data_IF_440516874866
#
_entry.id   IF_440516874866
#
_cell.length_a   1.000
_cell.length_b   1.000
_cell.length_c   1.000
_cell.angle_alpha   90.00
_cell.angle_beta   90.00
_cell.angle_gamma   90.00
#
_symmetry.space_group_name_H-M   'P 1'
#
loop_
_entity.id
_entity.type
_entity.pdbx_description
1 polymer ?
#
# COMPACT_ATOMS: atom_id res chain seq x y z
N UNK A 1 2.57 -13.57 -40.85
CA UNK A 1 3.51 -13.75 -39.81
C UNK A 1 2.31 -14.58 -38.45
N UNK A 2 3.16 -15.91 -38.80
CA UNK A 2 2.26 -16.66 -37.27
C UNK A 2 2.64 -15.38 -35.69
N UNK A 3 1.64 -15.30 -35.20
CA UNK A 3 1.19 -14.55 -33.87
C UNK A 3 2.29 -15.03 -32.68
N UNK A 4 3.32 -14.46 -32.20
CA UNK A 4 3.96 -15.09 -31.78
C UNK A 4 3.31 -15.52 -29.70
N UNK A 5 2.13 -15.35 -29.77
CA UNK A 5 1.19 -16.09 -29.08
C UNK A 5 -0.22 -16.88 -29.24
N UNK A 6 0.18 -17.54 -30.54
CA UNK A 6 0.02 -18.72 -31.28
C UNK A 6 0.27 -19.76 -29.89
N UNK A 7 1.42 -19.46 -28.86
CA UNK A 7 2.04 -20.31 -27.52
C UNK A 7 1.06 -20.00 -26.75
N UNK A 8 0.70 -19.03 -26.56
CA UNK A 8 0.05 -18.81 -25.32
C UNK A 8 -0.88 -19.98 -24.83
N UNK A 9 -0.78 -20.67 -22.86
CA UNK A 9 -1.16 -21.78 -22.80
C UNK A 9 -2.84 -21.86 -23.00
N UNK A 10 -3.83 -22.31 -24.02
CA UNK A 10 -5.50 -22.24 -23.84
C UNK A 10 -6.05 -21.97 -22.55
N UNK A 11 -5.66 -22.09 -21.21
CA UNK A 11 -5.99 -20.92 -20.29
C UNK A 11 -5.90 -19.79 -20.16
N UNK A 12 -4.41 -19.68 -20.59
CA UNK A 12 -4.17 -18.15 -20.59
C UNK A 12 -5.21 -17.22 -21.34
N UNK A 13 -5.39 -18.29 -22.61
CA UNK A 13 -6.25 -17.61 -23.68
C UNK A 13 -8.09 -17.09 -23.58
N UNK A 14 -8.76 -17.93 -22.69
CA UNK A 14 -9.66 -17.95 -22.17
C UNK A 14 -9.98 -17.22 -21.27
N UNK A 15 -8.96 -16.85 -19.90
CA UNK A 15 -8.99 -15.69 -18.97
C UNK A 15 -8.87 -14.27 -19.62
N UNK A 16 -7.89 -14.04 -20.81
CA UNK A 16 -8.20 -12.67 -21.77
C UNK A 16 -9.64 -12.48 -22.06
N UNK A 17 -10.01 -13.50 -22.87
CA UNK A 17 -11.28 -13.18 -23.52
C UNK A 17 -12.24 -13.42 -22.53
N UNK A 18 -12.38 -13.58 -21.61
CA UNK A 18 -13.34 -13.90 -20.42
C UNK A 18 -13.31 -12.15 -19.46
N UNK A 19 -12.21 -11.69 -19.65
CA UNK A 19 -11.90 -10.57 -19.12
C UNK A 19 -11.94 -9.22 -20.04
N UNK A 20 -12.01 -9.52 -21.41
CA UNK A 20 -12.28 -8.61 -22.39
C UNK A 20 -13.80 -8.54 -22.21
N UNK A 21 -14.95 -10.00 -22.32
CA UNK A 21 -15.80 -9.76 -22.50
C UNK A 21 -16.54 -9.10 -21.28
N UNK A 22 -15.66 -8.71 -20.23
CA UNK A 22 -16.45 -7.64 -19.02
C UNK A 22 -16.48 -6.27 -19.04
N UNK A 23 -15.24 -6.14 -20.04
CA UNK A 23 -15.74 -4.40 -20.43
C UNK A 23 -16.78 -3.95 -20.96
N UNK A 24 -16.83 -5.05 -21.91
CA UNK A 24 -18.34 -4.56 -22.77
C UNK A 24 -19.90 -4.58 -22.16
N UNK A 25 -19.41 -5.68 -20.83
CA UNK A 25 -20.86 -5.54 -20.18
C UNK A 25 -21.56 -4.19 -19.89
N UNK A 26 -22.51 -3.17 -19.64
CA UNK A 26 -23.30 -2.36 -19.50
C UNK A 26 -22.93 -1.95 -17.79
N UNK A 27 -22.57 -2.55 -16.98
CA UNK A 27 -22.31 -2.61 -15.83
C UNK A 27 -20.29 -2.27 -15.70
N UNK A 28 -19.79 -2.62 -16.69
CA UNK A 28 -18.24 -1.54 -16.45
C UNK A 28 -17.44 -0.81 -15.98
N UNK A 29 -18.36 0.25 -15.95
CA UNK A 29 -18.20 1.48 -15.57
C UNK A 29 -18.53 1.79 -14.23
N UNK A 30 -19.96 1.20 -14.02
CA UNK A 30 -19.79 1.17 -12.25
C UNK A 30 -19.05 0.09 -11.42
N UNK A 31 -18.50 -0.82 -11.96
CA UNK A 31 -17.75 -1.95 -11.25
C UNK A 31 -16.01 -1.11 -11.05
N UNK A 32 -16.05 -0.42 -11.86
CA UNK A 32 -14.27 0.43 -11.97
C UNK A 32 -14.59 1.44 -10.88
N UNK A 33 -15.81 1.84 -10.71
CA UNK A 33 -16.13 3.50 -10.06
C UNK A 33 -16.11 2.70 -8.67
N UNK A 34 -16.50 1.45 -8.21
CA UNK A 34 -17.15 0.60 -7.08
C UNK A 34 -15.22 -0.02 -6.62
N UNK A 35 -14.65 -0.34 -7.22
CA UNK A 35 -13.22 -0.45 -7.12
C UNK A 35 -12.48 0.63 -6.55
N UNK A 36 -12.39 1.64 -7.40
CA UNK A 36 -11.90 2.91 -7.32
C UNK A 36 -12.00 2.73 -5.27
N UNK A 37 -13.55 3.02 -5.41
CA UNK A 37 -14.22 3.46 -3.76
C UNK A 37 -13.45 2.45 -2.87
N UNK A 38 -13.96 1.08 -3.22
CA UNK A 38 -13.38 0.08 -1.90
C UNK A 38 -12.09 -0.01 -1.85
N UNK A 39 -11.42 0.09 -2.67
CA UNK A 39 -9.59 0.59 -2.49
C UNK A 39 -8.99 1.61 -1.83
N UNK A 40 -10.13 2.56 -2.23
CA UNK A 40 -9.41 4.26 -1.36
C UNK A 40 -10.11 3.86 -0.13
N UNK A 41 -11.37 3.55 0.46
CA UNK A 41 -11.43 3.06 1.75
C UNK A 41 -10.68 2.41 2.14
N UNK A 42 -10.98 1.37 1.66
CA UNK A 42 -9.70 -0.20 2.10
C UNK A 42 -8.43 0.08 2.24
N UNK A 43 -8.27 0.89 1.66
CA UNK A 43 -6.31 0.87 2.11
C UNK A 43 -6.29 2.06 3.30
N UNK A 44 -7.27 2.97 3.33
CA UNK A 44 -7.09 3.82 4.81
C UNK A 44 -7.53 2.75 6.33
N UNK A 45 -8.47 1.80 5.88
CA UNK A 45 -9.22 1.23 6.73
C UNK A 45 -8.06 0.04 6.74
N UNK A 46 -6.91 -0.44 5.74
CA UNK A 46 -5.82 -0.89 6.02
C UNK A 46 -5.17 -0.53 7.54
N UNK A 47 -4.66 0.60 6.82
CA UNK A 47 -3.47 1.48 7.86
C UNK A 47 -4.10 1.68 9.62
N UNK A 48 -5.65 1.87 9.40
CA UNK A 48 -6.39 1.58 11.22
C UNK A 48 -6.01 0.20 11.69
N UNK A 49 -6.15 -0.78 10.38
CA UNK A 49 -5.80 -2.27 11.07
C UNK A 49 -4.35 -2.82 11.27
N UNK A 50 -3.63 -1.75 10.43
CA UNK A 50 -2.18 -1.94 10.90
C UNK A 50 -2.16 -1.43 12.31
N UNK A 51 -2.56 0.08 12.37
CA UNK A 51 -2.68 0.24 13.97
C UNK A 51 -3.10 -0.71 15.13
N UNK A 52 -4.13 -1.13 14.80
CA UNK A 52 -4.82 -2.02 15.44
C UNK A 52 -3.47 -3.50 15.78
N UNK A 53 -3.15 -3.82 15.01
CA UNK A 53 -2.14 -5.31 14.51
C UNK A 53 -0.83 -4.80 15.81
N UNK A 54 -0.51 -3.29 15.75
CA UNK A 54 0.57 -2.96 16.54
C UNK A 54 0.21 -3.18 17.74
N UNK A 55 -1.24 -2.53 18.10
CA UNK A 55 -1.83 -2.61 19.29
C UNK A 55 -1.84 -3.40 19.99
N UNK A 56 -2.29 -4.92 19.04
CA UNK A 56 -2.48 -6.51 19.56
C UNK A 56 -1.11 -7.10 19.70
N UNK A 57 0.05 -6.81 19.10
CA UNK A 57 0.57 -7.71 18.75
C UNK A 57 2.08 -7.23 19.89
N UNK A 58 2.31 -5.94 19.63
CA UNK A 58 3.53 -5.10 20.72
C UNK A 58 3.08 -5.03 22.34
N UNK A 59 2.63 -5.32 22.98
CA UNK A 59 2.39 -5.61 24.80
C UNK A 59 3.97 -5.06 25.52
N UNK A 60 4.60 -4.26 24.89
CA UNK A 60 5.40 -3.71 25.74
C UNK A 60 5.50 -2.28 26.36
N UNK A 61 5.98 -2.07 27.28
CA UNK A 61 6.15 -0.46 28.16
C UNK A 61 7.48 -0.28 27.84
N UNK A 62 7.54 0.85 27.04
CA UNK A 62 9.06 1.45 27.67
C UNK A 62 9.24 2.80 28.10
N UNK A 63 10.28 2.86 28.87
CA UNK A 63 10.36 4.27 29.55
C UNK A 63 10.86 5.50 28.95
N UNK A 64 9.82 6.26 28.76
CA UNK A 64 10.43 7.58 28.21
C UNK A 64 10.28 8.59 28.45
N UNK A 65 10.93 10.02 27.68
CA UNK A 65 11.15 11.49 28.75
C UNK A 65 9.56 11.69 28.71
N UNK A 66 9.35 12.47 29.84
CA UNK A 66 7.38 13.06 29.69
C UNK A 66 7.97 14.22 28.87
N UNK A 67 6.87 14.27 28.21
CA UNK A 67 6.74 15.55 27.29
C UNK A 67 5.77 16.71 27.47
N UNK A 68 5.18 16.42 28.65
CA UNK A 68 4.61 17.35 29.88
C UNK A 68 5.20 17.96 30.77
N UNK A 69 6.29 17.83 30.89
CA UNK A 69 7.62 18.18 31.93
C UNK A 69 8.58 19.23 30.99
N UNK A 70 8.69 20.23 31.23
CA UNK A 70 9.00 21.32 30.63
C UNK A 70 10.90 20.84 30.93
N UNK A 71 11.61 21.52 29.73
CA UNK A 71 13.09 20.80 29.80
C UNK A 71 13.80 21.22 31.43
N UNK A 72 15.03 20.36 31.99
CA UNK A 72 15.62 20.51 33.11
C UNK A 72 15.67 22.08 33.18
N UNK A 73 16.49 22.29 32.51
CA UNK A 73 17.10 23.87 32.20
C UNK A 73 16.18 25.02 32.52
N UNK A 74 14.56 24.83 32.17
CA UNK A 74 13.53 25.42 32.08
C UNK A 74 13.16 25.41 33.84
N UNK A 75 12.94 24.18 34.33
CA UNK A 75 12.82 23.68 35.68
C UNK A 75 13.81 24.04 36.65
N UNK A 76 14.97 24.37 36.43
CA UNK A 76 15.78 24.86 37.03
C UNK A 76 15.89 26.51 37.28
N UNK A 77 15.33 27.18 36.15
CA UNK A 77 15.11 28.75 36.17
C UNK A 77 14.05 28.87 36.49
N UNK A 78 13.13 28.53 36.43
CA UNK A 78 11.33 29.02 36.57
C UNK A 78 10.75 28.11 37.49
N UNK A 79 11.15 26.55 38.11
CA UNK A 79 10.60 25.52 39.23
C UNK A 79 10.19 26.50 40.23
N UNK A 80 10.92 27.40 41.03
CA UNK A 80 10.92 27.40 42.26
C UNK A 80 10.00 28.77 42.71
N UNK A 81 9.53 29.64 41.32
CA UNK A 81 8.87 30.24 40.92
C UNK A 81 7.11 30.38 41.34
N UNK A 82 7.12 30.75 42.74
CA UNK A 82 5.37 30.11 42.71
C UNK A 82 4.37 31.23 42.02
N UNK A 83 4.88 32.11 41.16
CA UNK A 83 3.91 33.15 39.84
C UNK A 83 4.53 32.44 38.92
N UNK A 84 5.32 31.45 38.52
CA UNK A 84 5.34 30.82 37.25
C UNK A 84 4.33 29.71 36.54
N UNK A 85 3.51 29.73 35.41
CA UNK A 85 3.23 28.54 34.55
C UNK A 85 3.69 27.33 34.29
N UNK A 86 4.95 26.76 34.52
CA UNK A 86 5.82 25.80 34.63
C UNK A 86 5.78 25.50 36.33
N UNK A 87 5.36 26.14 37.12
CA UNK A 87 6.06 25.45 38.78
C UNK A 87 5.15 24.23 38.79
N UNK A 88 3.90 24.13 38.21
CA UNK A 88 3.32 22.93 38.52
C UNK A 88 3.76 21.79 37.23
N UNK A 89 4.05 21.97 36.23
CA UNK A 89 4.24 21.00 35.39
C UNK A 89 6.43 20.51 35.99
N UNK A 90 6.82 21.30 36.52
CA UNK A 90 8.11 20.90 36.84
C UNK A 90 8.49 19.76 38.06
N UNK A 91 6.88 19.53 38.68
CA UNK A 91 6.72 18.64 39.93
C UNK A 91 6.02 17.44 39.18
N UNK A 92 5.72 17.40 37.37
CA UNK A 92 5.69 15.93 37.01
C UNK A 92 7.06 15.01 36.82
N UNK A 93 6.74 13.96 36.65
CA UNK A 93 7.89 12.88 36.96
C UNK A 93 8.87 13.25 35.30
N UNK A 94 9.88 12.74 35.59
CA UNK A 94 10.56 13.26 34.30
C UNK A 94 10.82 11.88 33.63
N UNK A 95 10.47 10.96 33.62
CA UNK A 95 10.38 9.39 32.97
C UNK A 95 8.92 8.92 33.21
N UNK A 96 8.03 8.63 32.10
CA UNK A 96 6.78 8.10 32.15
C UNK A 96 7.07 6.82 31.36
N UNK A 97 6.06 6.15 31.84
CA UNK A 97 6.15 4.44 31.21
C UNK A 97 4.74 4.69 29.63
N UNK A 98 5.61 4.22 28.67
CA UNK A 98 4.45 4.04 27.26
C UNK A 98 4.16 3.21 26.56
N UNK A 99 2.59 2.71 26.73
CA UNK A 99 2.60 1.43 25.48
C UNK A 99 3.00 1.73 24.13
N UNK A 100 3.84 0.88 23.95
CA UNK A 100 4.43 0.98 22.54
C UNK A 100 3.88 0.94 21.38
N UNK A 101 2.74 -0.24 21.71
CA UNK A 101 2.06 -0.73 20.59
C UNK A 101 0.74 0.84 20.37
N UNK A 102 0.39 1.04 21.26
CA UNK A 102 -0.57 2.35 21.28
C UNK A 102 0.36 3.68 20.45
N UNK A 103 1.21 3.75 20.83
CA UNK A 103 2.31 4.65 20.34
C UNK A 103 2.11 4.62 18.78
N UNK A 104 2.55 3.23 18.30
CA UNK A 104 2.88 3.07 17.13
C UNK A 104 1.33 2.65 16.14
N UNK A 105 0.25 2.61 17.20
CA UNK A 105 -1.24 2.56 16.93
C UNK A 105 -1.72 4.40 15.94
N UNK A 106 -0.99 5.10 16.62
CA UNK A 106 -1.45 7.02 16.84
C UNK A 106 -0.56 7.36 15.71
N UNK A 107 0.61 6.94 15.88
CA UNK A 107 1.49 7.15 14.39
C UNK A 107 0.96 6.37 13.30
N UNK A 108 0.63 4.98 13.39
CA UNK A 108 -0.35 4.36 12.39
C UNK A 108 -1.48 5.65 11.66
N UNK A 109 -1.96 5.87 12.70
CA UNK A 109 -3.36 6.85 11.96
C UNK A 109 -3.09 8.45 11.18
N UNK A 110 -1.94 8.42 11.94
CA UNK A 110 -1.48 10.02 10.38
C UNK A 110 -1.29 9.60 9.47
N UNK A 111 -1.55 8.26 8.81
CA UNK A 111 -1.07 7.98 7.73
C UNK A 111 -2.53 7.68 6.96
N UNK A 112 -3.79 7.65 7.70
CA UNK A 112 -4.73 7.42 6.64
C UNK A 112 -5.36 8.35 5.50
N UNK A 113 -4.65 9.45 5.66
CA UNK A 113 -4.83 10.69 4.62
C UNK A 113 -4.36 10.36 3.51
N UNK A 114 -2.77 9.17 3.60
CA UNK A 114 -2.33 8.79 2.08
C UNK A 114 -2.98 7.55 1.68
N UNK A 115 -4.11 7.07 2.44
CA UNK A 115 -4.99 5.94 1.69
C UNK A 115 -5.99 6.67 1.13
N UNK A 116 -6.48 7.94 1.89
CA UNK A 116 -7.39 8.55 1.30
C UNK A 116 -7.67 9.20 -0.36
N UNK A 117 -6.16 10.08 -0.40
CA UNK A 117 -5.73 10.62 -1.08
C UNK A 117 -4.85 10.42 -2.02
N UNK A 118 -3.76 9.31 -1.38
CA UNK A 118 -2.58 8.81 -2.58
C UNK A 118 -3.47 7.55 -3.72
N UNK A 119 -4.78 7.17 -2.92
CA UNK A 119 -4.90 6.14 -4.01
C UNK A 119 -5.44 6.45 -5.35
N UNK A 120 -6.57 7.72 -5.28
CA UNK A 120 -6.94 8.52 -6.36
C UNK A 120 -6.15 8.89 -7.04
N UNK A 121 -4.62 9.36 -6.45
CA UNK A 121 -4.17 10.52 -7.14
C UNK A 121 -3.39 9.27 -7.95
N UNK A 122 -3.04 8.52 -7.37
CA UNK A 122 -2.13 7.28 -8.07
C UNK A 122 -3.10 6.16 -9.23
N UNK A 123 -4.30 6.45 -8.60
CA UNK A 123 -5.12 5.72 -9.91
C UNK A 123 -5.17 6.38 -11.50
N UNK A 124 -5.20 8.02 -11.16
CA UNK A 124 -5.42 8.97 -12.13
C UNK A 124 -4.07 8.98 -13.24
N UNK A 125 -2.66 8.75 -12.13
CA UNK A 125 -1.54 9.31 -12.45
C UNK A 125 -1.79 7.92 -13.90
N UNK A 126 -1.81 6.51 -13.79
CA UNK A 126 -2.10 4.80 -13.70
C UNK A 126 -2.59 5.22 -15.13
N UNK A 127 -3.80 5.50 -14.79
CA UNK A 127 -4.94 5.98 -16.27
C UNK A 127 -4.35 7.20 -17.22
N UNK A 128 -4.06 7.82 -16.98
CA UNK A 128 -3.23 9.26 -17.86
C UNK A 128 -1.93 8.18 -18.97
N UNK A 129 -1.05 8.06 -17.81
CA UNK A 129 -0.04 6.93 -18.67
C UNK A 129 -0.28 5.97 -19.34
N UNK A 130 -1.29 5.43 -19.02
CA UNK A 130 -2.26 3.46 -19.68
C UNK A 130 -2.62 4.85 -20.81
N UNK A 131 -3.27 5.60 -21.06
CA UNK A 131 -3.87 6.15 -21.99
C UNK A 131 -2.81 6.46 -23.46
N UNK A 132 -1.62 7.48 -22.60
CA UNK A 132 -0.38 7.53 -23.25
C UNK A 132 0.32 6.12 -24.22
N UNK A 133 0.17 5.33 -23.30
CA UNK A 133 0.93 4.12 -23.76
C UNK A 133 0.35 3.22 -25.11
N UNK A 134 -0.86 3.23 -24.82
CA UNK A 134 -2.51 2.88 -26.10
C UNK A 134 -2.44 3.65 -27.13
N UNK A 135 -2.20 5.31 -27.25
CA UNK A 135 -1.99 6.18 -27.79
C UNK A 135 -0.64 6.02 -28.40
N UNK A 136 0.37 5.63 -28.02
CA UNK A 136 1.64 5.24 -28.59
C UNK A 136 1.97 4.15 -29.37
N UNK A 137 0.95 3.10 -28.67
CA UNK A 137 1.11 1.86 -29.62
C UNK A 137 -0.28 1.53 -30.66
N UNK A 138 -1.10 2.82 -31.08
CA UNK A 138 -1.85 3.27 -31.85
C UNK A 138 -3.72 3.17 -31.57
N UNK A 139 -3.76 2.86 -30.52
CA UNK A 139 -4.93 2.67 -29.92
C UNK A 139 -5.95 3.90 -29.97
N UNK A 140 -7.12 3.85 -30.29
CA UNK A 140 -8.19 4.97 -30.63
C UNK A 140 -9.51 5.30 -29.57
N UNK A 141 -8.94 4.35 -28.16
CA UNK A 141 -10.19 4.50 -27.01
C UNK A 141 -9.65 6.03 -26.53
N UNK A 142 -10.75 6.45 -25.55
CA UNK A 142 -10.70 8.09 -24.73
C UNK A 142 -10.37 7.52 -23.88
N UNK A 143 -9.69 9.15 -23.57
CA UNK A 143 -9.19 8.82 -21.90
C UNK A 143 -10.15 7.96 -20.17
N UNK A 144 -10.95 8.25 -20.79
CA UNK A 144 -11.99 7.71 -20.24
C UNK A 144 -11.84 6.20 -19.76
N UNK A 145 -11.50 5.87 -21.19
CA UNK A 145 -11.78 4.23 -21.53
C UNK A 145 -10.45 4.18 -20.47
N UNK A 146 -9.44 4.52 -20.42
CA UNK A 146 -7.97 4.37 -19.72
C UNK A 146 -8.44 4.21 -18.30
N UNK A 147 -9.34 5.01 -18.01
CA UNK A 147 -9.33 5.15 -16.45
C UNK A 147 -10.35 4.23 -16.03
N UNK A 148 -10.74 3.80 -17.02
CA UNK A 148 -12.02 2.61 -16.63
C UNK A 148 -11.35 1.21 -16.19
N UNK A 149 -9.92 1.26 -17.35
CA UNK A 149 -9.44 0.18 -17.30
C UNK A 149 -8.49 0.20 -15.85
N UNK A 150 -7.63 1.50 -15.27
CA UNK A 150 -7.16 1.55 -14.15
C UNK A 150 -7.83 0.95 -13.09
N UNK A 151 -9.32 1.57 -13.01
CA UNK A 151 -10.12 1.40 -11.86
C UNK A 151 -10.60 -0.59 -11.79
N UNK A 152 -10.74 -1.55 -12.76
CA UNK A 152 -10.31 -2.25 -12.86
C UNK A 152 -9.30 -3.17 -12.23
N UNK A 153 -8.01 -2.44 -12.78
CA UNK A 153 -6.75 -3.15 -12.54
C UNK A 153 -6.51 -3.10 -10.83
N UNK A 154 -7.37 -1.94 -9.78
CA UNK A 154 -7.29 -1.86 -8.46
C UNK A 154 -7.46 -3.53 -8.16
N UNK A 155 -7.99 -4.47 -8.64
CA UNK A 155 -8.20 -5.69 -7.92
C UNK A 155 -6.97 -6.01 -7.39
N UNK A 156 -5.88 -5.93 -8.69
CA UNK A 156 -4.91 -6.47 -8.24
C UNK A 156 -3.70 -5.52 -6.97
N UNK A 157 -4.72 -4.26 -6.45
CA UNK A 157 -4.02 -3.88 -5.50
C UNK A 157 -5.11 -4.07 -4.23
N UNK A 158 -6.40 -4.37 -4.13
CA UNK A 158 -7.01 -4.60 -3.42
C UNK A 158 -6.31 -6.30 -2.99
N UNK A 159 -6.02 -7.14 -3.67
CA UNK A 159 -4.88 -8.57 -3.23
C UNK A 159 -3.91 -8.01 -2.32
N UNK A 160 -2.77 -7.12 -2.98
CA UNK A 160 -2.05 -6.93 -2.64
C UNK A 160 -2.02 -6.64 -1.06
N UNK A 161 -2.74 -5.21 -0.70
CA UNK A 161 -3.14 -4.86 0.68
C UNK A 161 -3.38 -5.83 1.49
N UNK A 162 -4.60 -6.92 1.60
CA UNK A 162 -5.28 -8.08 1.77
C UNK A 162 -3.49 -8.92 2.22
N UNK A 163 -2.99 -9.42 1.25
CA UNK A 163 -1.94 -9.97 1.42
C UNK A 163 -0.96 -9.38 2.71
N UNK A 164 -0.48 -8.17 2.16
CA UNK A 164 0.34 -7.22 2.77
C UNK A 164 -0.23 -7.29 4.81
N UNK A 165 -1.65 -7.20 4.65
CA UNK A 165 -1.43 -7.23 6.22
C UNK A 165 -2.04 -8.25 6.66
N UNK A 166 -2.37 -9.45 6.15
CA UNK A 166 -1.94 -11.00 6.65
C UNK A 166 -0.90 -11.04 6.88
N UNK A 167 0.37 -10.95 6.38
CA UNK A 167 1.85 -11.43 5.87
C UNK A 167 2.24 -10.48 7.40
N UNK A 168 2.21 -9.10 7.65
CA UNK A 168 2.67 -8.73 8.85
C UNK A 168 1.48 -8.92 10.02
N UNK A 169 0.43 -8.96 9.99
CA UNK A 169 0.15 -9.89 11.53
C UNK A 169 0.23 -11.35 11.80
N UNK A 170 0.43 -11.87 10.54
CA UNK A 170 1.18 -13.49 10.84
C UNK A 170 3.00 -13.20 11.56
N UNK A 171 3.37 -12.33 10.74
CA UNK A 171 5.10 -12.36 11.41
C UNK A 171 5.02 -11.77 12.66
N UNK A 172 4.17 -10.29 13.50
CA UNK A 172 4.19 -9.64 14.51
C UNK A 172 3.49 -10.91 15.47
N UNK A 173 2.44 -11.29 15.32
CA UNK A 173 1.91 -12.56 16.08
C UNK A 173 2.96 -13.93 16.70
N UNK A 174 3.92 -14.09 15.42
CA UNK A 174 4.81 -15.27 15.88
C UNK A 174 6.37 -14.51 15.78
N UNK A 175 6.28 -13.07 16.31
CA UNK A 175 7.68 -12.75 16.55
C UNK A 175 7.77 -12.63 17.87
N UNK A 176 9.00 -12.87 18.42
CA UNK A 176 9.23 -12.95 19.76
C UNK A 176 9.83 -11.19 20.15
N UNK A 177 9.08 -10.51 20.42
CA UNK A 177 9.68 -8.94 20.20
C UNK A 177 9.88 -9.16 21.98
N UNK A 178 10.95 -8.48 22.47
CA UNK A 178 11.99 -8.46 23.52
C UNK A 178 12.91 -7.18 24.34
N UNK A 179 12.80 -6.22 23.05
CA UNK A 179 13.33 -5.12 23.11
C UNK A 179 13.07 -4.27 24.44
N UNK A 180 13.76 -3.93 25.43
CA UNK A 180 12.89 -3.15 26.28
C UNK A 180 13.27 -1.26 25.97
N UNK A 181 13.52 -0.89 24.81
CA UNK A 181 13.44 0.21 24.55
C UNK A 181 12.57 0.56 23.43
N UNK A 182 11.77 1.82 22.63
CA UNK A 182 11.70 2.18 21.63
C UNK A 182 12.52 1.72 19.83
N UNK A 183 13.62 1.93 20.16
CA UNK A 183 14.22 1.49 18.96
C UNK A 183 14.92 -0.54 19.18
N UNK A 184 14.60 -0.42 20.45
CA UNK A 184 15.22 -2.26 20.16
C UNK A 184 13.36 -2.90 19.65
N UNK A 185 12.55 -2.57 20.26
CA UNK A 185 10.73 -2.96 19.37
C UNK A 185 10.88 -2.49 18.13
N UNK A 186 11.23 -1.29 17.98
CA UNK A 186 11.00 -1.05 16.65
C UNK A 186 12.14 -1.90 15.67
N UNK A 187 13.22 -2.30 15.80
CA UNK A 187 14.19 -3.14 14.93
C UNK A 187 13.69 -4.81 14.79
N UNK A 188 12.89 -4.84 16.05
CA UNK A 188 12.52 -6.63 16.38
C UNK A 188 11.36 -6.61 15.09
N UNK A 189 10.29 -5.49 15.47
CA UNK A 189 9.04 -5.53 14.31
C UNK A 189 9.62 -5.31 12.88
N UNK A 190 10.31 -4.58 12.34
CA UNK A 190 11.26 -4.38 11.08
C UNK A 190 11.95 -5.16 10.81
N UNK A 191 12.58 -6.09 11.76
CA UNK A 191 12.77 -7.29 11.50
C UNK A 191 12.22 -8.78 11.45
N UNK A 192 11.00 -8.66 11.82
CA UNK A 192 9.71 -9.46 11.63
C UNK A 192 9.16 -9.40 10.06
N UNK A 193 8.68 -8.13 10.07
CA UNK A 193 8.15 -7.90 9.08
C UNK A 193 8.97 -7.68 7.84
N UNK A 194 10.43 -7.61 7.53
CA UNK A 194 10.96 -7.63 6.42
C UNK A 194 11.17 -9.20 6.16
N UNK A 195 11.18 -9.90 7.03
CA UNK A 195 11.13 -11.45 7.19
C UNK A 195 9.87 -12.15 6.30
N UNK A 196 8.90 -11.06 5.55
CA UNK A 196 8.08 -11.86 4.82
C UNK A 196 8.18 -11.43 3.54
N UNK A 197 9.36 -10.36 3.35
CA UNK A 197 9.81 -9.77 1.75
C UNK A 197 9.33 -10.84 0.56
N UNK A 198 10.32 -12.22 0.92
CA UNK A 198 9.61 -13.47 -0.29
C UNK A 198 8.08 -13.67 -0.70
N UNK A 199 7.24 -13.89 0.77
CA UNK A 199 5.96 -14.48 0.58
C UNK A 199 5.16 -13.31 -0.38
N UNK A 200 6.13 -11.89 0.38
CA UNK A 200 4.86 -10.64 -0.60
C UNK A 200 5.25 -10.35 -1.82
N UNK A 201 6.66 -10.69 -2.16
CA UNK A 201 6.80 -10.38 -3.39
C UNK A 201 6.04 -11.57 -4.22
N UNK A 202 5.77 -12.80 -4.31
CA UNK A 202 4.78 -13.76 -4.80
C UNK A 202 3.43 -13.01 -4.53
N UNK A 203 3.18 -12.37 -3.57
CA UNK A 203 1.90 -12.37 -3.52
C UNK A 203 1.59 -11.14 -4.37
N UNK A 204 2.69 -10.11 -4.58
CA UNK A 204 2.58 -8.89 -5.64
C UNK A 204 2.68 -9.06 -6.84
N UNK A 205 3.53 -10.30 -7.37
CA UNK A 205 3.58 -10.69 -8.75
C UNK A 205 2.25 -11.72 -9.24
N UNK A 206 1.73 -12.18 -8.35
CA UNK A 206 0.07 -12.96 -8.58
C UNK A 206 -0.77 -11.68 -8.91
N UNK A 207 -0.93 -10.35 -7.99
CA UNK A 207 -1.34 -9.16 -8.63
C UNK A 207 -1.09 -8.59 -9.28
N UNK A 208 0.21 -8.49 -9.92
CA UNK A 208 0.80 -8.00 -11.11
C UNK A 208 0.27 -8.89 -11.99
N UNK A 209 0.13 -9.72 -12.20
CA UNK A 209 -0.43 -10.88 -13.39
C UNK A 209 -1.40 -10.64 -13.14
N UNK A 210 -2.78 -10.61 -12.48
CA UNK A 210 -4.19 -10.05 -12.43
C UNK A 210 -4.57 -8.68 -13.01
N UNK A 211 -3.27 -7.61 -12.68
CA UNK A 211 -3.58 -6.55 -13.11
C UNK A 211 -3.29 -6.67 -15.13
N UNK A 212 -2.42 -7.31 -15.25
CA UNK A 212 -1.83 -7.36 -16.42
C UNK A 212 -2.88 -8.19 -17.65
N UNK A 213 -3.47 -9.20 -16.99
CA UNK A 213 -4.53 -9.46 -17.55
C UNK A 213 -6.01 -8.63 -17.99
N UNK A 214 -5.86 -7.97 -16.80
CA UNK A 214 -7.27 -6.83 -16.85
C UNK A 214 -6.76 -5.89 -17.52
N UNK A 215 -5.26 -4.90 -18.00
CA UNK A 215 -4.74 -4.18 -19.35
C UNK A 215 -4.95 -4.48 -20.36
N UNK A 216 -4.43 -6.11 -20.63
CA UNK A 216 -4.80 -6.70 -21.65
C UNK A 216 -5.85 -6.85 -22.61
N UNK A 217 -6.91 -7.18 -21.29
CA UNK A 217 -8.25 -6.87 -21.94
C UNK A 217 -9.19 -6.10 -22.22
N UNK A 218 -8.58 -5.05 -21.14
CA UNK A 218 -8.96 -3.60 -21.29
C UNK A 218 -8.75 -2.99 -22.60
N UNK A 219 -7.75 -2.73 -22.87
CA UNK A 219 -6.49 -2.00 -23.96
C UNK A 219 -7.75 -3.21 -25.35
N UNK A 220 -7.66 -4.47 -25.69
CA UNK A 220 -8.47 -4.74 -26.84
C UNK A 220 -9.83 -4.68 -26.81
N UNK A 221 -10.86 -4.06 -25.19
CA UNK A 221 -11.70 -3.82 -25.66
C UNK A 221 -12.37 -2.35 -26.05
N UNK A 222 -11.50 -1.77 -25.30
CA UNK A 222 -11.89 -0.29 -25.22
C UNK A 222 -10.87 0.76 -25.91
N UNK A 223 -9.67 0.55 -26.68
CA UNK A 223 -8.78 1.00 -27.36
C UNK A 223 -8.25 -0.05 -28.97
N UNK A 224 -9.15 -0.92 -29.24
CA UNK A 224 -9.11 -1.62 -30.31
C UNK A 224 -7.58 -1.95 -30.43
N UNK A 225 -6.56 -2.47 -29.56
CA UNK A 225 -5.29 -2.32 -29.86
C UNK A 225 -5.52 -4.30 -30.24
N UNK A 226 -4.95 -4.54 -31.03
CA UNK A 226 -4.47 -6.34 -31.13
C UNK A 226 -3.78 -6.57 -30.10
N UNK A 227 -4.63 -8.14 -29.52
CA UNK A 227 -3.27 -8.49 -28.16
C UNK A 227 -2.27 -8.39 -27.97
N UNK A 228 -1.54 -8.47 -29.05
CA UNK A 228 -0.07 -8.53 -28.80
C UNK A 228 0.48 -7.02 -28.77
N UNK A 229 -0.35 -6.58 -29.56
CA UNK A 229 0.19 -4.79 -28.96
C UNK A 229 -0.37 -4.66 -27.51
N UNK A 230 -1.55 -4.80 -27.31
CA UNK A 230 -2.21 -4.62 -25.77
C UNK A 230 -1.35 -5.47 -25.08
N UNK A 231 -0.97 -6.76 -24.96
CA UNK A 231 0.38 -7.63 -23.76
C UNK A 231 1.48 -6.62 -23.71
N UNK A 232 1.91 -6.26 -25.20
CA UNK A 232 3.11 -5.52 -25.08
C UNK A 232 3.02 -4.17 -23.81
N UNK A 233 1.96 -3.34 -24.49
CA UNK A 233 1.88 -2.47 -23.39
C UNK A 233 1.77 -2.73 -21.90
N UNK A 234 0.69 -3.70 -21.81
CA UNK A 234 0.51 -4.46 -20.53
C UNK A 234 1.84 -4.63 -19.54
N UNK A 235 3.21 -5.12 -20.72
CA UNK A 235 3.85 -5.45 -19.85
C UNK A 235 4.68 -4.72 -19.38
N UNK A 236 4.93 -3.69 -20.39
CA UNK A 236 5.99 -2.63 -19.52
C UNK A 236 5.28 -1.78 -18.46
N UNK A 237 4.21 -1.97 -18.39
CA UNK A 237 3.45 -1.64 -16.89
C UNK A 237 3.76 -2.43 -15.79
N UNK A 238 3.27 -3.51 -15.98
CA UNK A 238 3.91 -4.83 -14.94
C UNK A 238 5.58 -4.84 -15.05
N UNK A 239 6.49 -4.33 -15.85
CA UNK A 239 7.53 -4.54 -15.14
C UNK A 239 8.23 -3.41 -14.41
N UNK A 240 7.39 -2.06 -14.65
CA UNK A 240 7.56 -0.69 -13.75
C UNK A 240 7.32 -1.30 -12.76
N UNK A 241 6.01 -1.96 -12.57
CA UNK A 241 5.49 -2.40 -11.26
C UNK A 241 6.01 -3.21 -10.32
N UNK A 242 6.63 -4.52 -11.36
CA UNK A 242 7.67 -5.30 -10.62
C UNK A 242 8.70 -4.97 -9.61
N UNK A 243 9.76 -3.53 -10.73
CA UNK A 243 10.79 -2.94 -10.34
C UNK A 243 10.66 -2.32 -8.99
N UNK A 244 9.18 -1.09 -8.95
CA UNK A 244 8.82 -0.59 -7.71
C UNK A 244 8.53 -1.70 -6.13
N UNK A 245 7.99 -2.73 -6.39
CA UNK A 245 7.32 -3.67 -5.68
C UNK A 245 8.32 -4.74 -5.09
N UNK A 246 10.03 -5.01 -6.26
CA UNK A 246 11.48 -5.30 -5.07
C UNK A 246 11.72 -3.96 -4.62
N UNK A 247 11.75 -4.13 -2.88
CA UNK A 247 12.25 -3.08 -1.73
C UNK A 247 13.81 -2.39 -2.75
N UNK A 248 14.03 -1.70 -3.38
CA UNK A 248 15.23 -0.98 -3.51
C UNK A 248 15.88 -1.05 -2.30
N UNK A 249 17.35 -1.71 -2.51
CA UNK A 249 18.41 -1.99 -1.15
C UNK A 249 18.18 -1.12 -0.15
N UNK A 250 17.38 -0.63 0.97
CA UNK A 250 17.48 0.13 1.77
C UNK A 250 18.98 -0.37 2.24
N UNK A 251 19.89 0.09 1.63
CA UNK A 251 21.24 -0.15 2.01
C UNK A 251 21.56 0.96 3.33
N UNK A 252 21.83 0.71 4.27
CA UNK A 252 22.20 1.15 5.56
C UNK A 252 21.53 2.71 5.55
N UNK A 253 20.40 2.27 7.16
CA UNK A 253 20.28 3.78 7.97
C UNK A 253 20.23 2.29 9.43
#
# INVERSE_FOLDING_TARGET
MPSPFALLPRPVGGLLDRVRDGFESPRATSVAVAMLVIVTIGTALGVVALGGIFDATIDQQVTVDNPDRPPESTCETFGDDPDSVFGERCDEPARIEVDAGAELREAADGYIHYGLIGVPIWWGIFALALHVGARVAGGEGSVGDSFLIAGWALVGELLRVIAGLAAIWFALSNAAITGSTGEAIARDAVAAITGTTGPLLVASAVAIAVQWAIVVGGLEARHDLGRGTAAGVATVFAAVALLLAVPANFGSF
#
